data_IF_021051182120
#
_entry.id   IF_021051182120
#
_cell.length_a   1.000
_cell.length_b   1.000
_cell.length_c   1.000
_cell.angle_alpha   90.00
_cell.angle_beta   90.00
_cell.angle_gamma   90.00
#
_symmetry.space_group_name_H-M   'P 1'
#
loop_
_entity.id
_entity.type
_entity.pdbx_description
1 polymer ?
#
# COMPACT_ATOMS: atom_id res chain seq x y z
N UNK A 1 -46.70 -15.39 -10.15
CA UNK A 1 -45.66 -14.46 -9.29
C UNK A 1 -44.39 -14.99 -9.97
N UNK A 2 -43.88 -14.73 -11.00
CA UNK A 2 -42.46 -15.05 -11.58
C UNK A 2 -41.29 -14.57 -10.64
N UNK A 3 -40.66 -15.45 -9.48
CA UNK A 3 -39.29 -15.56 -9.22
C UNK A 3 -38.31 -15.18 -10.27
N UNK A 4 -38.06 -14.03 -10.14
CA UNK A 4 -36.78 -13.60 -10.52
C UNK A 4 -35.31 -13.90 -9.94
N UNK A 5 -34.44 -15.28 -10.24
CA UNK A 5 -33.83 -15.46 -9.74
C UNK A 5 -31.75 -14.96 -10.27
N UNK A 6 -31.92 -13.54 -9.56
CA UNK A 6 -30.83 -12.37 -9.46
C UNK A 6 -29.56 -13.62 -9.24
N UNK A 7 -29.02 -14.23 -10.75
CA UNK A 7 -27.65 -14.63 -10.62
C UNK A 7 -26.50 -13.07 -10.11
N UNK A 8 -26.21 -13.17 -8.63
CA UNK A 8 -25.22 -12.54 -8.51
C UNK A 8 -23.82 -13.22 -8.93
N UNK A 9 -23.63 -12.70 -10.33
CA UNK A 9 -22.06 -13.31 -10.77
C UNK A 9 -21.15 -12.93 -9.66
N UNK A 10 -20.43 -14.00 -9.03
CA UNK A 10 -19.30 -13.82 -7.91
C UNK A 10 -18.30 -13.60 -9.56
N UNK A 11 -17.58 -12.77 -9.92
CA UNK A 11 -16.74 -12.33 -10.72
C UNK A 11 -15.01 -12.41 -10.31
N UNK A 12 -15.04 -14.05 -10.75
CA UNK A 12 -13.93 -14.29 -10.28
C UNK A 12 -12.84 -13.98 -11.25
N UNK A 13 -11.66 -12.88 -10.11
CA UNK A 13 -10.60 -12.54 -10.66
C UNK A 13 -9.59 -13.88 -11.47
N UNK A 14 -9.53 -13.56 -12.84
CA UNK A 14 -8.71 -14.73 -13.77
C UNK A 14 -6.96 -14.04 -13.81
N UNK A 15 -6.79 -14.37 -12.46
CA UNK A 15 -5.29 -13.95 -11.93
C UNK A 15 -4.20 -13.87 -13.65
N UNK A 16 -4.44 -15.26 -14.21
CA UNK A 16 -3.60 -15.39 -15.00
C UNK A 16 -3.95 -14.26 -16.54
N UNK A 17 -4.85 -13.99 -16.41
CA UNK A 17 -4.79 -13.30 -17.66
C UNK A 17 -4.94 -11.78 -17.50
N UNK A 18 -4.49 -11.08 -16.20
CA UNK A 18 -4.38 -9.79 -15.87
C UNK A 18 -2.72 -9.49 -16.62
N UNK A 19 -3.15 -8.72 -17.34
CA UNK A 19 -1.85 -7.97 -18.23
C UNK A 19 -0.84 -7.28 -16.71
N UNK A 20 0.31 -7.63 -17.16
CA UNK A 20 1.50 -7.24 -16.09
C UNK A 20 1.45 -5.48 -15.85
N UNK A 21 1.40 -4.78 -14.70
CA UNK A 21 1.84 -3.36 -14.94
C UNK A 21 3.52 -3.63 -15.02
N UNK A 22 3.57 -2.01 -14.24
CA UNK A 22 5.49 -1.71 -14.03
C UNK A 22 5.32 -0.71 -12.97
N UNK A 23 6.25 -1.74 -11.89
CA UNK A 23 6.87 -0.79 -10.94
C UNK A 23 8.36 0.04 -11.61
N UNK A 24 8.25 0.81 -10.80
CA UNK A 24 9.32 2.03 -10.98
C UNK A 24 9.62 2.69 -9.86
N UNK A 25 11.19 3.13 -9.79
CA UNK A 25 11.34 3.96 -8.10
C UNK A 25 11.70 3.05 -7.08
N UNK A 26 11.57 3.57 -6.30
CA UNK A 26 12.31 2.89 -4.73
C UNK A 26 11.11 3.74 -3.90
N UNK A 27 11.18 2.67 -2.17
CA UNK A 27 10.60 2.64 -1.13
C UNK A 27 11.01 2.37 -0.18
N UNK A 28 11.28 3.06 1.06
CA UNK A 28 11.59 2.59 2.05
C UNK A 28 10.32 1.65 2.75
N UNK A 29 11.12 0.35 3.87
CA UNK A 29 10.65 0.44 5.16
C UNK A 29 11.13 0.64 6.56
N UNK A 30 10.41 1.14 7.24
CA UNK A 30 10.76 1.70 8.49
C UNK A 30 10.14 1.70 9.81
N UNK A 31 11.38 0.74 10.64
CA UNK A 31 10.46 0.70 11.77
C UNK A 31 10.33 2.05 12.58
N UNK A 32 9.15 2.84 13.55
CA UNK A 32 8.78 3.33 14.12
C UNK A 32 8.70 3.04 15.70
N UNK A 33 8.61 2.24 15.76
CA UNK A 33 8.44 1.69 17.60
C UNK A 33 7.77 -0.20 17.58
N UNK A 34 7.43 0.16 18.97
CA UNK A 34 7.01 -1.29 19.08
C UNK A 34 5.24 -1.29 18.59
N UNK A 35 4.84 -2.44 18.28
CA UNK A 35 3.61 -2.56 18.01
C UNK A 35 2.73 -2.88 18.43
N UNK A 36 2.63 -2.79 19.44
CA UNK A 36 1.62 -3.14 20.51
C UNK A 36 0.88 -4.42 20.38
N UNK A 37 -0.40 -4.32 19.64
CA UNK A 37 -1.10 -5.83 19.26
C UNK A 37 -0.67 -6.13 17.82
N UNK A 38 -0.25 -5.96 17.39
CA UNK A 38 0.23 -6.14 15.74
C UNK A 38 1.06 -6.46 15.57
N UNK A 39 2.05 -6.64 16.44
CA UNK A 39 3.48 -7.83 17.23
C UNK A 39 4.53 -7.10 17.05
N UNK A 40 5.70 -7.19 17.26
CA UNK A 40 7.15 -6.99 18.14
C UNK A 40 7.67 -5.65 16.75
N UNK A 41 6.64 -5.07 16.57
CA UNK A 41 7.03 -3.58 15.40
C UNK A 41 5.88 -2.96 15.08
N UNK A 42 5.83 -1.83 14.70
CA UNK A 42 5.23 -0.76 13.91
C UNK A 42 5.83 -0.07 13.43
N UNK A 43 5.72 -0.36 11.81
CA UNK A 43 6.36 -0.26 10.44
C UNK A 43 5.54 0.60 9.78
N UNK A 44 6.31 1.58 8.95
CA UNK A 44 5.77 2.19 7.41
C UNK A 44 6.67 2.50 6.63
N UNK A 45 5.30 2.08 4.87
CA UNK A 45 6.64 2.13 3.86
C UNK A 45 6.32 4.06 3.76
N UNK A 46 7.99 4.23 3.60
CA UNK A 46 8.30 5.39 3.16
C UNK A 46 8.90 5.89 1.63
N UNK A 47 8.62 6.89 1.07
CA UNK A 47 8.66 7.48 -0.05
C UNK A 47 9.90 7.36 -0.32
N UNK A 48 10.69 7.46 -0.89
CA UNK A 48 11.81 8.03 -1.47
C UNK A 48 11.87 8.93 -2.14
N UNK A 49 12.41 10.37 -1.45
CA UNK A 49 12.27 11.42 -1.69
C UNK A 49 13.13 12.07 -3.56
N UNK A 50 13.89 10.66 -3.50
CA UNK A 50 14.95 10.94 -4.78
C UNK A 50 14.13 9.98 -5.87
N UNK A 51 13.33 9.67 -5.70
CA UNK A 51 13.11 8.48 -6.50
C UNK A 51 12.04 7.32 -6.18
N UNK A 52 10.40 8.07 -6.32
CA UNK A 52 9.25 7.82 -5.60
C UNK A 52 8.89 6.49 -6.27
N UNK A 53 8.80 5.06 -5.46
CA UNK A 53 7.45 3.88 -5.67
C UNK A 53 6.35 4.40 -6.55
N UNK A 54 6.22 4.55 -8.23
CA UNK A 54 5.27 4.34 -8.71
C UNK A 54 5.11 3.16 -10.00
N UNK A 55 3.25 2.56 -9.60
CA UNK A 55 3.31 1.70 -9.92
C UNK A 55 1.98 2.27 -11.49
N UNK A 56 2.63 1.41 -12.71
CA UNK A 56 1.81 1.86 -13.43
C UNK A 56 0.76 0.52 -14.22
N UNK A 57 -0.40 -0.06 -14.14
CA UNK A 57 -0.95 -0.69 -14.02
C UNK A 57 -0.78 -1.04 -15.69
N UNK A 58 -1.07 -2.36 -15.71
CA UNK A 58 -1.37 -2.64 -17.25
C UNK A 58 -2.48 -2.93 -17.94
N UNK A 59 -3.93 -2.96 -17.15
CA UNK A 59 -4.86 -2.97 -18.07
C UNK A 59 -5.54 -1.44 -17.92
N UNK A 60 -6.53 -1.16 -18.62
CA UNK A 60 -7.52 -0.04 -18.79
C UNK A 60 -8.45 -0.12 -17.90
N UNK A 61 -8.30 1.03 -17.49
CA UNK A 61 -9.40 1.67 -16.11
C UNK A 61 -8.72 2.69 -15.31
N UNK A 62 -9.54 2.81 -14.36
CA UNK A 62 -9.25 3.75 -13.29
C UNK A 62 -7.95 3.57 -12.52
N UNK A 63 -7.19 4.52 -12.21
CA UNK A 63 -5.77 4.64 -11.39
C UNK A 63 -4.74 3.92 -12.30
N UNK A 64 -4.80 4.62 -13.18
CA UNK A 64 -3.66 4.01 -14.40
C UNK A 64 -2.42 4.21 -13.74
N UNK A 65 -1.69 5.34 -12.69
CA UNK A 65 -0.67 5.43 -12.16
C UNK A 65 -0.85 5.79 -10.72
N UNK A 66 -0.37 5.23 -9.58
CA UNK A 66 -0.16 5.03 -8.29
C UNK A 66 1.01 5.40 -7.86
N UNK A 67 0.99 6.40 -7.13
CA UNK A 67 2.24 7.04 -6.66
C UNK A 67 1.97 7.16 -4.78
N UNK A 68 2.24 5.97 -4.21
CA UNK A 68 1.71 6.03 -2.58
C UNK A 68 2.56 7.12 -2.14
N UNK A 69 1.78 7.26 -0.91
CA UNK A 69 2.36 8.20 0.23
C UNK A 69 3.01 7.52 1.35
N UNK A 70 3.29 7.97 2.69
CA UNK A 70 3.71 7.68 3.74
C UNK A 70 2.25 6.95 4.24
N UNK A 71 2.91 5.59 4.59
CA UNK A 71 1.45 5.13 5.32
C UNK A 71 2.24 3.94 6.10
N UNK A 72 1.22 3.74 7.43
CA UNK A 72 1.53 2.72 8.39
C UNK A 72 1.43 1.69 7.43
N UNK A 73 1.96 0.70 7.69
CA UNK A 73 1.84 -1.18 7.16
C UNK A 73 1.44 -1.77 8.53
N UNK A 74 0.42 -2.61 8.74
CA UNK A 74 0.21 -3.62 9.79
C UNK A 74 1.18 -4.36 9.85
N UNK A 75 2.01 -4.67 8.77
CA UNK A 75 2.92 -5.74 8.57
C UNK A 75 1.96 -7.14 8.84
N UNK A 76 0.66 -7.31 8.32
CA UNK A 76 -0.20 -8.08 8.59
C UNK A 76 -0.95 -7.98 7.82
N UNK A 77 -1.27 -7.79 6.39
CA UNK A 77 -1.73 -7.71 5.00
C UNK A 77 -0.40 -8.41 4.57
N UNK A 78 0.92 -8.50 5.06
CA UNK A 78 1.86 -9.34 4.79
C UNK A 78 1.62 -10.93 5.17
N UNK A 79 0.88 -11.61 5.63
CA UNK A 79 0.89 -13.34 6.56
C UNK A 79 1.92 -13.58 6.92
N UNK A 80 1.87 -14.05 7.91
CA UNK A 80 3.56 -14.24 8.86
C UNK A 80 3.84 -15.40 8.36
N UNK A 81 2.83 -15.91 7.34
CA UNK A 81 4.07 -16.41 6.16
C UNK A 81 5.27 -16.22 5.41
N UNK A 82 5.23 -15.43 5.16
CA UNK A 82 6.08 -14.61 4.16
C UNK A 82 7.43 -14.86 4.70
N UNK A 83 7.85 -15.06 6.14
CA UNK A 83 9.33 -15.23 6.24
C UNK A 83 9.64 -16.68 6.04
N UNK A 84 8.59 -17.47 4.96
CA UNK A 84 9.11 -18.78 4.74
C UNK A 84 9.05 -19.49 3.20
N UNK A 85 9.27 -18.06 2.69
CA UNK A 85 9.32 -18.32 1.15
C UNK A 85 11.01 -18.35 0.93
N UNK A 86 11.66 -19.82 0.48
CA UNK A 86 12.90 -20.15 -0.14
C UNK A 86 12.74 -19.48 -1.12
N UNK A 87 14.17 -18.45 -1.15
CA UNK A 87 14.94 -18.29 -2.07
C UNK A 87 14.64 -16.45 -2.68
N UNK A 88 14.16 -16.14 -2.45
CA UNK A 88 13.97 -14.23 -2.81
C UNK A 88 13.78 -13.20 -1.85
N UNK A 89 13.89 -12.22 -1.81
CA UNK A 89 14.05 -10.77 -0.50
C UNK A 89 12.46 -11.31 0.32
N UNK A 90 12.95 -10.69 1.37
CA UNK A 90 11.43 -11.08 2.58
C UNK A 90 10.45 -10.28 2.31
N UNK A 91 10.93 -9.15 1.16
CA UNK A 91 10.31 -8.13 0.80
C UNK A 91 9.60 -8.31 -0.71
N UNK A 92 9.73 -9.33 -1.37
CA UNK A 92 9.66 -9.08 -2.84
C UNK A 92 7.88 -8.70 -3.30
N UNK A 93 7.25 -8.92 -2.33
CA UNK A 93 5.49 -8.71 -2.76
C UNK A 93 5.13 -7.21 -2.08
N UNK A 94 6.40 -6.82 -1.20
CA UNK A 94 5.89 -5.30 -0.50
C UNK A 94 5.35 -4.48 -1.70
N UNK A 95 5.97 -4.44 -2.65
CA UNK A 95 5.49 -2.84 -3.56
C UNK A 95 3.72 -3.09 -4.18
N UNK A 96 3.76 -4.48 -4.47
CA UNK A 96 2.01 -4.63 -4.31
C UNK A 96 1.27 -4.36 -3.11
N UNK A 97 1.69 -4.47 -2.10
CA UNK A 97 0.68 -4.21 -1.11
C UNK A 97 0.95 -3.22 -0.71
N UNK A 98 1.98 -2.33 -0.59
CA UNK A 98 1.77 -0.89 -0.84
C UNK A 98 0.34 -0.35 -1.65
N UNK A 99 0.55 -0.67 -2.74
CA UNK A 99 -0.37 -0.05 -3.82
C UNK A 99 -1.91 -0.60 -3.27
N UNK A 100 -1.81 -1.71 -2.97
CA UNK A 100 -3.23 -2.13 -2.41
C UNK A 100 -3.47 -1.57 -1.31
N UNK A 101 -2.44 -1.22 0.14
CA UNK A 101 -3.44 -0.71 1.35
C UNK A 101 -3.24 1.07 0.63
N UNK A 102 -2.73 2.04 -0.06
CA UNK A 102 -3.08 3.17 -0.63
C UNK A 102 -4.12 3.17 -1.44
N UNK A 103 -4.62 2.38 -1.92
CA UNK A 103 -5.89 2.83 -2.23
C UNK A 103 -7.00 2.41 -1.42
N UNK A 104 -7.02 1.60 -0.62
CA UNK A 104 -7.98 1.32 0.65
C UNK A 104 -7.41 2.61 1.27
N UNK A 105 -6.77 2.98 1.63
CA UNK A 105 -6.63 4.26 2.59
C UNK A 105 -7.49 5.39 1.93
N UNK A 106 -7.18 5.66 0.78
CA UNK A 106 -7.76 6.99 -0.24
C UNK A 106 -9.50 6.56 -0.24
N UNK A 107 -9.76 5.51 -0.66
CA UNK A 107 -11.14 5.70 -0.55
C UNK A 107 -11.60 5.30 0.74
N UNK A 108 -11.14 4.90 1.88
CA UNK A 108 -11.58 5.36 3.42
C UNK A 108 -11.28 6.62 3.32
N UNK A 109 -10.21 7.25 3.40
CA UNK A 109 -9.92 8.77 3.79
C UNK A 109 -11.25 9.57 3.00
N UNK A 110 -11.40 9.39 1.61
CA UNK A 110 -12.55 9.86 0.65
C UNK A 110 -13.99 9.87 1.51
N UNK A 111 -14.17 8.38 1.51
CA UNK A 111 -15.59 8.39 2.41
C UNK A 111 -15.53 9.00 3.96
N UNK A 112 -14.83 8.99 4.52
CA UNK A 112 -14.64 9.87 5.37
C UNK A 112 -14.03 11.51 5.47
N UNK A 113 -14.89 12.05 3.73
CA UNK A 113 -14.88 13.58 3.58
C UNK A 113 -13.82 14.28 3.68
N UNK A 114 -12.45 13.64 3.21
CA UNK A 114 -11.02 14.30 2.98
C UNK A 114 -11.03 14.20 1.58
N UNK A 115 -10.42 15.71 1.09
CA UNK A 115 -10.88 16.69 -0.16
C UNK A 115 -9.19 16.30 -0.93
N UNK A 116 -8.42 15.64 -0.54
CA UNK A 116 -6.86 15.29 -0.76
C UNK A 116 -6.77 14.66 -2.06
N UNK A 117 -5.84 16.33 -2.97
CA UNK A 117 -5.92 15.52 -4.29
C UNK A 117 -5.11 14.13 -4.71
N UNK A 118 -4.21 13.71 -3.96
CA UNK A 118 -3.68 12.47 -4.16
C UNK A 118 -4.60 11.38 -4.03
N UNK A 119 -5.76 11.95 -3.23
CA UNK A 119 -6.98 10.48 -2.76
C UNK A 119 -7.87 10.41 -4.14
N UNK A 120 -8.00 11.83 -4.45
CA UNK A 120 -9.56 12.11 -5.53
C UNK A 120 -8.97 11.70 -6.60
N UNK A 121 -7.30 11.44 -7.13
CA UNK A 121 -6.87 11.16 -8.68
C UNK A 121 -7.19 9.63 -8.33
N UNK A 122 -7.62 8.86 -7.36
CA UNK A 122 -8.12 7.21 -7.37
C UNK A 122 -9.64 7.33 -7.05
N UNK A 123 -10.34 8.45 -7.17
CA UNK A 123 -11.69 8.09 -6.66
C UNK A 123 -12.86 7.20 -7.28
N UNK A 124 -12.02 7.14 -9.18
CA UNK A 124 -13.34 5.99 -9.74
C UNK A 124 -12.32 4.93 -9.46
N UNK A 125 -11.57 4.39 -9.31
CA UNK A 125 -11.20 3.24 -8.05
C UNK A 125 -12.13 2.56 -7.56
N UNK A 126 -13.40 1.44 -8.11
CA UNK A 126 -14.00 1.05 -7.49
C UNK A 126 -13.20 -0.32 -6.34
N UNK A 127 -13.83 -1.47 -5.61
CA UNK A 127 -13.21 -2.64 -4.84
C UNK A 127 -12.59 -3.20 -5.94
N UNK A 128 -13.46 -3.76 -7.42
CA UNK A 128 -13.00 -4.50 -8.24
C UNK A 128 -12.12 -4.24 -8.69
N UNK A 129 -11.81 -3.18 -9.42
CA UNK A 129 -10.88 -2.41 -9.75
C UNK A 129 -10.00 -2.56 -9.13
N UNK A 130 -9.58 -2.12 -7.67
CA UNK A 130 -8.59 -2.03 -6.42
C UNK A 130 -8.10 -3.91 -6.35
N UNK A 131 -8.47 -5.08 -6.52
CA UNK A 131 -7.99 -6.47 -6.23
C UNK A 131 -7.42 -6.65 -8.15
N UNK A 132 -8.28 -6.17 -8.71
CA UNK A 132 -7.80 -6.15 -10.61
C UNK A 132 -6.16 -5.41 -10.15
N UNK A 133 -5.96 -4.15 -9.61
CA UNK A 133 -4.22 -3.61 -10.07
C UNK A 133 -3.74 -4.04 -8.82
N UNK A 134 -4.07 -5.26 -7.76
CA UNK A 134 -3.55 -5.60 -7.33
C UNK A 134 -2.67 -7.32 -7.68
N UNK A 135 -3.49 -7.93 -8.60
CA UNK A 135 -3.20 -8.55 -9.56
C UNK A 135 -2.00 -8.50 -10.47
N UNK A 136 -2.25 -7.28 -11.21
CA UNK A 136 -1.72 -6.70 -12.29
C UNK A 136 0.05 -5.98 -11.59
N UNK A 137 -0.12 -5.59 -10.44
CA UNK A 137 1.10 -5.60 -9.48
C UNK A 137 2.12 -6.30 -9.34
N UNK A 138 1.36 -7.96 -8.75
CA UNK A 138 1.84 -8.82 -8.95
C UNK A 138 2.82 -9.63 -9.87
N UNK A 139 1.51 -9.94 -11.19
CA UNK A 139 1.96 -9.79 -12.66
C UNK A 139 4.10 -8.95 -12.61
N UNK A 140 3.63 -7.57 -12.53
CA UNK A 140 4.42 -6.99 -12.63
C UNK A 140 5.70 -7.60 -11.91
N UNK A 141 5.47 -7.89 -10.77
CA UNK A 141 6.60 -8.03 -9.88
C UNK A 141 7.49 -9.57 -10.16
N UNK A 142 6.30 -10.03 -10.83
CA UNK A 142 6.89 -11.79 -11.54
C UNK A 142 7.79 -11.62 -12.38
N UNK A 143 7.41 -10.77 -13.69
CA UNK A 143 7.87 -9.87 -14.81
C UNK A 143 9.26 -9.14 -14.43
N UNK A 144 9.60 -8.67 -13.49
CA UNK A 144 10.65 -8.11 -12.90
C UNK A 144 11.43 -8.44 -12.19
N UNK A 145 10.85 -10.16 -12.45
CA UNK A 145 11.76 -11.20 -11.38
C UNK A 145 12.30 -10.75 -9.95
N UNK A 146 11.15 -10.34 -9.28
CA UNK A 146 10.99 -9.90 -7.82
C UNK A 146 10.66 -10.55 -6.84
N UNK A 147 9.86 -11.66 -7.65
CA UNK A 147 9.29 -12.96 -6.72
C UNK A 147 9.13 -14.11 -8.00
N UNK A 148 9.05 -15.24 -7.46
CA UNK A 148 8.98 -16.72 -8.37
C UNK A 148 7.69 -16.68 -8.69
N UNK A 149 7.70 -16.84 -10.03
CA UNK A 149 6.18 -17.92 -10.66
C UNK A 149 5.26 -18.53 -9.96
N UNK A 150 6.41 -19.60 -9.26
CA UNK A 150 5.87 -20.75 -8.31
C UNK A 150 5.74 -20.69 -6.50
N UNK A 151 6.36 -19.29 -6.91
CA UNK A 151 5.82 -18.70 -5.00
C UNK A 151 4.60 -18.19 -4.97
N UNK A 152 3.79 -17.93 -5.99
CA UNK A 152 2.70 -17.36 -6.19
C UNK A 152 1.18 -17.99 -6.26
N UNK A 153 0.84 -17.96 -5.09
CA UNK A 153 -0.42 -17.72 -4.59
C UNK A 153 -1.59 -16.76 -5.18
N UNK A 154 -0.91 -16.16 -6.53
CA UNK A 154 -1.97 -15.25 -6.88
C UNK A 154 -3.14 -15.19 -7.35
N UNK A 155 -3.88 -16.29 -7.41
CA UNK A 155 -5.23 -16.38 -7.72
C UNK A 155 -5.49 -16.35 -5.93
N UNK A 156 -4.95 -17.31 -5.09
CA UNK A 156 -5.22 -16.96 -3.85
C UNK A 156 -5.07 -16.03 -3.31
N UNK A 157 -4.26 -14.80 -2.97
CA UNK A 157 -4.11 -13.36 -3.19
C UNK A 157 -5.38 -12.45 -3.51
N UNK A 158 -5.24 -12.52 -4.98
CA UNK A 158 -6.40 -11.89 -5.31
C UNK A 158 -7.56 -12.48 -5.36
N UNK A 159 -8.37 -13.84 -4.75
CA UNK A 159 -9.28 -14.02 -4.20
C UNK A 159 -9.41 -13.49 -2.72
N UNK A 160 -8.44 -13.67 -1.50
CA UNK A 160 -8.43 -13.05 -0.70
C UNK A 160 -9.00 -11.52 -0.48
N UNK A 161 -8.21 -10.50 -1.58
CA UNK A 161 -8.76 -9.39 -1.61
C UNK A 161 -9.60 -8.89 -1.85
N UNK A 162 -10.48 -9.89 -2.63
CA UNK A 162 -11.88 -9.90 -3.57
C UNK A 162 -12.97 -9.91 -2.25
N UNK A 163 -12.76 -10.77 -1.60
CA UNK A 163 -13.54 -11.25 -0.69
C UNK A 163 -14.57 -10.19 0.26
N UNK A 164 -15.75 -10.74 0.79
CA UNK A 164 -16.74 -9.62 1.28
C UNK A 164 -15.63 -9.17 2.70
N UNK A 165 -15.11 -10.26 3.22
CA UNK A 165 -14.59 -9.90 4.23
C UNK A 165 -13.13 -8.28 4.13
N UNK A 166 -12.54 -8.39 2.40
CA UNK A 166 -12.06 -7.39 2.61
C UNK A 166 -12.91 -5.98 2.11
N UNK A 167 -14.18 -6.45 1.55
CA UNK A 167 -14.97 -5.75 0.54
C UNK A 167 -15.68 -4.59 2.43
N UNK A 168 -15.71 -5.47 3.52
CA UNK A 168 -16.09 -4.99 4.21
C UNK A 168 -15.15 -3.71 5.14
N UNK A 169 -13.94 -3.75 5.20
CA UNK A 169 -12.94 -3.37 5.27
C UNK A 169 -12.42 -2.25 4.08
N UNK A 170 -12.86 -2.49 2.92
CA UNK A 170 -12.71 -1.09 1.94
C UNK A 170 -13.91 -0.60 2.00
N UNK A 171 -15.46 -0.29 3.08
CA UNK A 171 -15.95 0.11 3.02
C UNK A 171 -16.07 0.89 4.59
N UNK A 172 -14.89 0.37 5.40
CA UNK A 172 -14.98 0.76 7.19
C UNK A 172 -14.89 2.22 6.87
N UNK A 173 -15.89 2.89 7.99
CA UNK A 173 -16.03 4.42 8.08
C UNK A 173 -15.48 4.74 9.61
N UNK A 174 -14.75 6.22 9.65
CA UNK A 174 -13.65 6.51 10.20
C UNK A 174 -12.38 5.87 10.24
N UNK A 175 -11.71 4.44 9.39
CA UNK A 175 -10.68 4.17 9.18
C UNK A 175 -9.64 5.04 8.74
N UNK A 176 -9.72 6.34 8.19
CA UNK A 176 -9.03 7.39 7.50
C UNK A 176 -7.87 8.27 8.91
N UNK A 177 -8.47 8.43 10.00
CA UNK A 177 -7.94 8.76 11.09
C UNK A 177 -7.24 7.92 11.70
N UNK A 178 -7.51 6.84 12.38
CA UNK A 178 -6.67 5.57 12.56
C UNK A 178 -5.70 5.01 11.79
N UNK A 179 -5.31 4.71 10.60
CA UNK A 179 -4.51 4.60 9.44
C UNK A 179 -3.45 5.58 8.97
N UNK A 180 -3.21 6.87 9.65
CA UNK A 180 -2.78 7.73 9.55
C UNK A 180 -1.26 7.93 10.31
N UNK A 181 -0.58 7.64 9.26
CA UNK A 181 0.94 7.79 10.41
C UNK A 181 0.84 9.30 11.10
N UNK A 182 1.54 9.21 12.31
CA UNK A 182 1.05 10.02 13.64
C UNK A 182 2.15 11.44 13.05
N UNK A 183 2.20 13.09 13.45
CA UNK A 183 2.95 13.67 13.28
C UNK A 183 4.41 13.08 13.85
N UNK A 184 4.52 12.46 15.47
CA UNK A 184 5.36 12.26 16.11
C UNK A 184 6.02 11.23 14.75
N UNK A 185 5.62 10.34 14.59
CA UNK A 185 6.46 9.22 13.51
C UNK A 185 6.58 9.89 12.45
N UNK A 186 5.90 11.12 11.44
CA UNK A 186 6.56 11.38 10.62
C UNK A 186 8.06 12.33 10.87
N UNK A 187 7.84 13.30 11.84
CA UNK A 187 9.06 13.68 12.45
C UNK A 187 10.17 12.53 12.75
N UNK A 188 10.36 11.34 13.02
CA UNK A 188 11.06 10.56 13.17
C UNK A 188 11.58 10.62 11.67
N UNK A 189 10.76 10.20 10.83
CA UNK A 189 10.68 9.39 9.46
C UNK A 189 11.23 10.11 8.63
N UNK A 190 11.59 11.92 8.72
CA UNK A 190 11.62 13.15 8.36
C UNK A 190 12.77 13.32 8.82
N UNK A 191 13.39 12.83 9.99
CA UNK A 191 14.68 13.18 10.31
C UNK A 191 15.80 11.97 9.63
N UNK A 192 14.77 10.93 9.52
CA UNK A 192 15.76 9.94 9.10
C UNK A 192 15.91 9.72 7.50
N UNK A 193 15.17 10.21 6.55
CA UNK A 193 14.89 10.32 5.38
C UNK A 193 14.35 11.52 5.11
N UNK A 194 15.34 13.05 4.96
CA UNK A 194 14.80 14.12 4.75
C UNK A 194 13.83 14.20 3.30
N UNK A 195 12.81 14.61 3.53
CA UNK A 195 12.08 15.32 2.33
C UNK A 195 11.28 13.81 1.82
N UNK A 196 11.35 12.79 2.77
CA UNK A 196 10.31 11.97 2.56
C UNK A 196 9.05 12.48 2.81
N UNK A 197 8.76 12.85 4.05
CA UNK A 197 7.25 13.29 4.17
C UNK A 197 7.03 14.62 3.75
N UNK A 198 7.37 15.32 3.09
CA UNK A 198 6.85 16.27 2.24
C UNK A 198 5.52 16.42 1.78
N UNK A 199 5.25 15.61 1.17
CA UNK A 199 4.04 15.28 0.68
C UNK A 199 2.47 15.35 1.61
N UNK A 200 2.78 14.51 2.64
CA UNK A 200 2.51 14.36 3.63
C UNK A 200 1.64 15.25 5.04
N UNK A 201 3.45 16.06 4.92
CA UNK A 201 3.15 17.44 5.78
C UNK A 201 2.29 18.36 4.90
N UNK A 202 2.30 18.43 3.69
CA UNK A 202 1.83 19.26 2.81
C UNK A 202 0.08 19.07 2.79
N UNK A 203 -0.04 18.02 2.51
CA UNK A 203 -1.50 17.28 2.82
C UNK A 203 -2.32 17.69 3.97
N UNK A 204 -1.63 17.47 4.95
CA UNK A 204 -2.29 17.90 6.62
C UNK A 204 -2.03 18.74 7.28
N UNK A 205 -1.22 20.15 6.61
CA UNK A 205 -0.29 21.56 6.80
C UNK A 205 0.01 21.28 7.82
N UNK A 206 0.85 20.37 8.29
CA UNK A 206 1.91 20.20 9.33
C UNK A 206 3.15 20.80 8.81
N UNK A 207 3.52 21.37 10.12
CA UNK A 207 5.67 21.61 10.03
C UNK A 207 6.19 20.61 10.51
N UNK A 208 6.78 19.22 10.08
CA UNK A 208 7.09 18.13 9.90
C UNK A 208 8.54 18.57 9.89
N UNK A 209 9.09 19.51 8.79
CA UNK A 209 10.05 19.73 8.55
C UNK A 209 11.15 20.37 9.78
N UNK A 210 10.62 21.42 10.38
CA UNK A 210 10.98 22.02 11.62
C UNK A 210 10.94 21.34 12.94
N UNK A 211 9.56 20.55 13.08
CA UNK A 211 9.91 19.72 14.61
C UNK A 211 10.90 18.44 14.25
N UNK A 212 11.40 17.99 12.95
CA UNK A 212 12.11 17.03 12.48
C UNK A 212 13.91 17.54 12.82
N UNK A 213 13.97 19.24 12.92
CA UNK A 213 15.15 19.92 13.31
C UNK A 213 15.36 20.29 14.37
N UNK A 214 14.36 20.10 15.85
CA UNK A 214 14.43 20.22 16.68
C UNK A 214 14.46 19.13 17.50
N UNK A 215 14.39 18.19 16.84
CA UNK A 215 14.67 16.86 17.64
C UNK A 215 16.41 16.56 17.95
N UNK A 216 17.03 16.56 19.29
CA UNK A 216 18.42 16.88 19.78
C UNK A 216 18.81 15.64 19.91
N UNK A 217 18.37 14.15 19.68
CA UNK A 217 18.07 12.86 19.91
C UNK A 217 18.44 12.55 18.34
N UNK A 218 19.02 11.41 17.70
CA UNK A 218 19.00 10.72 16.79
C UNK A 218 17.53 10.23 16.79
N UNK A 219 16.86 10.06 15.65
CA UNK A 219 15.97 9.02 14.90
C UNK A 219 15.56 8.16 15.75
N UNK A 220 14.37 8.11 16.22
CA UNK A 220 14.45 6.39 16.72
C UNK A 220 13.59 5.93 15.53
N UNK A 221 13.17 5.73 14.62
CA UNK A 221 12.93 5.64 13.15
C UNK A 221 14.22 5.05 12.46
N UNK A 222 14.26 3.70 12.27
CA UNK A 222 15.11 2.91 11.78
C UNK A 222 15.08 2.34 10.25
N UNK A 223 15.65 2.20 9.40
CA UNK A 223 15.46 1.97 7.82
C UNK A 223 15.62 0.53 8.18
N UNK A 224 14.81 -0.51 7.63
CA UNK A 224 14.82 -1.72 7.81
C UNK A 224 15.27 -2.45 6.05
N UNK A 225 14.72 -1.84 5.40
CA UNK A 225 14.83 -2.35 4.14
C UNK A 225 14.60 -0.86 3.08
N UNK A 226 15.58 -1.10 1.97
CA UNK A 226 14.94 -0.39 0.85
C UNK A 226 14.75 -1.05 -0.21
N UNK A 227 13.69 -1.15 -0.98
CA UNK A 227 12.88 -1.79 -2.21
C UNK A 227 13.41 -0.71 -3.25
N UNK A 228 13.91 -1.25 -4.16
CA UNK A 228 14.07 -0.89 -5.64
C UNK A 228 13.58 -1.31 -7.01
N UNK A 229 13.23 -0.78 -7.44
CA UNK A 229 12.48 -1.32 -8.53
C UNK A 229 12.77 -0.48 -10.10
N UNK A 230 12.87 -1.40 -11.48
CA UNK A 230 13.00 -0.93 -12.61
C UNK A 230 12.44 -1.20 -13.57
#
# INVERSE_FOLDING_TARGET
>A
MAAIIMLSACTTISFDELPPGKFTGSLFVMWVGEGGSSGDGKFVFVPDPSDRLTFQRGGTGPGQTIVPGVMYTDGGSIPQVFQVFRGLHPWGYAPAYVVHDWLFTAHQCLSDGRTDKDYRALSDVDFDNSANILGEAIQALIKQRQVSRDDVAGSAITAAVASPIARNSWNKKGACADDEVTEADLREIEKAVPGSTTREARRRNLDIAAGAKNLRRASRARLVTRVSLQ
#
